data_IF_248630868409
#
_entry.id   IF_248630868409
#
_cell.length_a   1.000
_cell.length_b   1.000
_cell.length_c   1.000
_cell.angle_alpha   90.00
_cell.angle_beta   90.00
_cell.angle_gamma   90.00
#
_symmetry.space_group_name_H-M   'P 1'
#
loop_
_entity.id
_entity.type
_entity.pdbx_description
1 polymer ?
#
# COMPACT_ATOMS: atom_id res chain seq x y z
N UNK A 1 8.26 -15.89 6.60
CA UNK A 1 6.87 -16.31 7.22
C UNK A 1 7.04 -16.64 8.89
N UNK A 2 7.96 -17.67 9.52
CA UNK A 2 7.30 -17.77 10.48
C UNK A 2 7.57 -16.99 11.34
N UNK A 3 8.16 -15.67 11.14
CA UNK A 3 8.28 -14.43 11.95
C UNK A 3 6.94 -14.00 11.78
N UNK A 4 6.70 -14.13 11.00
CA UNK A 4 4.89 -13.17 10.91
C UNK A 4 4.19 -13.77 11.90
N UNK A 5 3.82 -15.13 11.22
CA UNK A 5 3.17 -16.07 11.82
C UNK A 5 3.12 -16.15 13.91
N UNK A 6 4.16 -15.37 14.33
CA UNK A 6 4.95 -15.64 15.76
C UNK A 6 4.47 -14.78 15.89
N UNK A 7 3.62 -13.50 15.40
CA UNK A 7 2.85 -12.69 16.12
C UNK A 7 1.87 -13.36 16.26
N UNK A 8 1.53 -13.26 17.90
CA UNK A 8 0.83 -13.90 18.94
C UNK A 8 -0.59 -12.98 18.99
N UNK A 9 -0.45 -11.63 18.95
CA UNK A 9 -1.46 -10.47 19.17
C UNK A 9 -1.93 -10.71 17.78
N UNK A 10 -2.03 -11.17 16.65
CA UNK A 10 -2.70 -11.22 15.24
C UNK A 10 -2.93 -12.25 15.10
N UNK A 11 -2.39 -13.08 15.46
CA UNK A 11 -2.01 -15.18 14.62
C UNK A 11 -1.93 -16.04 15.66
N UNK A 12 -2.86 -16.92 15.93
CA UNK A 12 -3.47 -18.05 16.43
C UNK A 12 -3.53 -19.44 15.75
N UNK A 13 -2.72 -20.23 16.33
CA UNK A 13 -2.91 -21.71 16.20
C UNK A 13 -3.51 -22.16 16.23
N UNK A 14 -4.63 -22.93 15.42
CA UNK A 14 -5.64 -23.68 15.47
C UNK A 14 -5.54 -24.71 16.24
N UNK A 15 -5.81 -25.19 17.67
CA UNK A 15 -5.02 -26.20 18.54
C UNK A 15 -5.51 -27.42 17.92
N UNK A 16 -7.14 -27.64 17.01
CA UNK A 16 -8.05 -28.60 16.57
C UNK A 16 -6.96 -28.90 15.54
N UNK A 17 -6.79 -28.15 14.52
CA UNK A 17 -6.02 -27.87 13.13
C UNK A 17 -7.31 -28.23 12.21
N UNK A 18 -8.85 -28.40 12.98
CA UNK A 18 -9.91 -28.67 11.34
C UNK A 18 -10.01 -27.54 11.07
N UNK A 19 -10.86 -27.79 9.61
CA UNK A 19 -11.37 -27.10 8.79
C UNK A 19 -12.49 -26.50 8.97
N UNK A 20 -13.24 -25.51 9.17
CA UNK A 20 -14.42 -25.27 9.72
C UNK A 20 -14.71 -24.29 8.56
N UNK A 21 -14.96 -24.55 7.18
CA UNK A 21 -14.85 -23.52 6.10
C UNK A 21 -16.82 -23.83 5.91
N UNK A 22 -17.21 -25.16 5.98
CA UNK A 22 -18.28 -25.11 6.16
C UNK A 22 -19.46 -24.47 7.19
N UNK A 23 -18.95 -24.37 8.07
CA UNK A 23 -19.65 -23.90 9.32
C UNK A 23 -18.91 -22.75 9.28
N UNK A 24 -18.29 -21.94 8.48
CA UNK A 24 -18.19 -20.14 8.32
C UNK A 24 -19.30 -20.21 7.22
N UNK A 25 -19.28 -20.89 5.82
CA UNK A 25 -20.15 -20.98 5.35
C UNK A 25 -21.90 -20.70 5.46
N UNK A 26 -22.22 -21.81 6.80
CA UNK A 26 -23.70 -21.40 7.02
C UNK A 26 -23.37 -20.64 8.32
N UNK A 27 -22.56 -20.00 9.23
CA UNK A 27 -22.54 -18.89 9.34
C UNK A 27 -22.71 -17.34 8.77
N UNK A 28 -22.04 -17.39 7.79
CA UNK A 28 -22.31 -16.49 6.44
C UNK A 28 -23.58 -16.12 6.02
N UNK A 29 -24.18 -17.70 5.56
CA UNK A 29 -25.08 -18.11 4.73
C UNK A 29 -26.43 -17.45 5.98
N UNK A 30 -26.59 -17.21 7.06
CA UNK A 30 -27.23 -16.97 8.28
C UNK A 30 -26.92 -15.62 8.40
N UNK A 31 -26.16 -14.84 8.06
CA UNK A 31 -25.90 -13.28 8.47
C UNK A 31 -26.71 -13.26 7.09
N UNK A 32 -26.47 -13.41 5.69
CA UNK A 32 -27.34 -12.80 4.31
C UNK A 32 -28.79 -13.14 4.36
N UNK A 33 -29.09 -14.20 4.64
CA UNK A 33 -30.46 -14.36 4.94
C UNK A 33 -31.07 -13.60 5.94
N UNK A 34 -30.43 -13.00 7.31
CA UNK A 34 -31.48 -11.94 8.10
C UNK A 34 -31.20 -10.51 7.04
N UNK A 35 -30.18 -10.55 6.64
CA UNK A 35 -29.63 -8.87 5.53
C UNK A 35 -31.13 -9.28 4.43
N UNK A 36 -32.03 -10.37 4.10
CA UNK A 36 -32.19 -10.13 2.75
C UNK A 36 -33.81 -10.29 3.45
N UNK A 37 -33.74 -10.99 4.56
CA UNK A 37 -35.52 -10.65 5.36
C UNK A 37 -35.60 -9.22 5.73
N UNK A 38 -34.43 -8.33 6.18
CA UNK A 38 -34.72 -7.44 6.17
C UNK A 38 -34.38 -6.30 5.30
N UNK A 39 -34.68 -7.09 3.85
CA UNK A 39 -34.62 -5.61 2.73
C UNK A 39 -33.57 -5.51 2.53
N UNK A 40 -32.24 -5.61 3.62
CA UNK A 40 -31.37 -4.67 2.87
C UNK A 40 -30.24 -5.05 1.90
N UNK A 41 -30.59 -6.53 1.59
CA UNK A 41 -30.31 -7.19 0.09
C UNK A 41 -31.06 -7.83 -0.51
N UNK A 42 -31.14 -7.39 -1.87
CA UNK A 42 -32.57 -8.65 -2.85
C UNK A 42 -31.73 -9.37 -3.19
N UNK A 43 -32.48 -10.42 -3.25
CA UNK A 43 -32.47 -11.72 -4.27
C UNK A 43 -31.16 -12.05 -4.97
N UNK A 44 -30.85 -11.27 -5.74
CA UNK A 44 -29.84 -11.11 -6.53
C UNK A 44 -28.44 -11.03 -6.09
N UNK A 45 -28.32 -10.18 -5.28
CA UNK A 45 -26.79 -10.24 -4.15
C UNK A 45 -26.98 -11.45 -3.60
N UNK A 46 -28.19 -11.57 -2.80
CA UNK A 46 -27.64 -13.19 -1.65
C UNK A 46 -27.45 -13.99 -2.46
N UNK A 47 -27.91 -14.06 -3.62
CA UNK A 47 -27.37 -15.70 -4.40
C UNK A 47 -26.25 -15.16 -4.83
N UNK A 48 -25.50 -14.22 -5.12
CA UNK A 48 -24.03 -13.89 -5.57
C UNK A 48 -23.17 -14.07 -4.07
N UNK A 49 -23.64 -13.40 -3.35
CA UNK A 49 -22.89 -13.14 -1.90
C UNK A 49 -22.57 -14.79 -1.39
N UNK A 50 -23.53 -15.42 -1.18
CA UNK A 50 -23.79 -16.58 -0.88
C UNK A 50 -22.58 -17.63 -1.07
N UNK A 51 -21.73 -18.14 -0.28
CA UNK A 51 -20.60 -18.70 -0.06
C UNK A 51 -21.26 -20.25 -0.53
N UNK A 52 -20.45 -20.64 -1.70
CA UNK A 52 -20.70 -22.46 -1.90
C UNK A 52 -19.26 -22.82 -2.34
N UNK A 53 -19.05 -24.35 -1.96
CA UNK A 53 -17.98 -24.76 -2.18
C UNK A 53 -16.94 -24.35 -1.82
N UNK A 54 -16.97 -23.60 -0.77
CA UNK A 54 -15.12 -22.45 -0.38
C UNK A 54 -14.59 -23.02 -0.11
N UNK A 55 -13.18 -22.53 -0.41
CA UNK A 55 -12.11 -23.16 -0.38
C UNK A 55 -11.36 -22.15 1.32
N UNK A 56 -10.87 -23.09 1.91
CA UNK A 56 -10.28 -22.62 3.03
C UNK A 56 -8.87 -21.25 2.71
N UNK A 57 -8.94 -20.59 3.20
CA UNK A 57 -7.42 -19.29 2.54
C UNK A 57 -6.14 -19.98 2.69
N UNK A 58 -5.67 -19.91 1.87
CA UNK A 58 -3.81 -20.27 2.30
C UNK A 58 -2.79 -19.03 1.83
N UNK A 59 -2.53 -19.26 3.04
CA UNK A 59 -0.91 -18.83 2.91
C UNK A 59 0.34 -18.62 1.92
N UNK A 60 0.94 -17.97 1.43
CA UNK A 60 2.25 -18.47 0.37
C UNK A 60 3.39 -17.02 0.52
N UNK A 61 4.28 -17.27 0.11
CA UNK A 61 5.55 -16.41 -0.37
C UNK A 61 5.57 -16.04 -1.62
N UNK A 62 5.53 -15.21 -2.01
CA UNK A 62 6.20 -14.64 -3.65
C UNK A 62 7.59 -13.96 -3.10
N UNK A 63 8.81 -14.39 -3.35
CA UNK A 63 10.01 -14.25 -3.14
C UNK A 63 10.27 -12.53 -3.97
N UNK A 64 10.93 -12.05 -3.25
CA UNK A 64 11.07 -10.13 -3.88
C UNK A 64 12.93 -10.09 -3.97
N UNK A 65 12.50 -10.79 -6.04
CA UNK A 65 13.85 -11.14 -6.66
C UNK A 65 15.03 -10.20 -6.64
N UNK A 66 14.48 -8.61 -6.12
CA UNK A 66 15.23 -7.21 -6.24
C UNK A 66 15.81 -7.03 -4.99
N UNK A 67 15.68 -7.67 -3.69
CA UNK A 67 16.39 -7.75 -2.69
C UNK A 67 17.44 -8.68 -2.18
N UNK A 68 18.20 -8.43 -1.55
CA UNK A 68 19.28 -9.44 -1.29
C UNK A 68 19.18 -10.79 -0.39
N UNK A 69 19.29 -11.89 -0.82
CA UNK A 69 18.90 -12.80 -0.03
C UNK A 69 17.09 -13.09 -0.24
N UNK A 70 16.71 -12.68 -1.55
CA UNK A 70 15.16 -12.60 -2.17
C UNK A 70 13.93 -12.74 -0.94
N UNK A 71 13.92 -12.30 -0.17
CA UNK A 71 13.16 -12.56 0.92
C UNK A 71 11.44 -12.45 0.45
N UNK A 72 10.89 -13.51 1.37
CA UNK A 72 9.56 -14.28 0.61
C UNK A 72 8.74 -12.78 1.74
N UNK A 73 7.78 -12.47 0.42
CA UNK A 73 6.67 -11.68 0.78
C UNK A 73 5.39 -12.66 1.28
N UNK A 74 4.77 -12.54 2.29
CA UNK A 74 3.75 -13.31 2.64
C UNK A 74 2.71 -12.94 1.61
N UNK A 75 1.78 -13.27 1.40
CA UNK A 75 0.35 -13.66 0.66
C UNK A 75 -0.56 -14.29 1.09
N UNK A 76 -1.81 -13.72 1.17
CA UNK A 76 -3.21 -14.70 1.72
C UNK A 76 -4.10 -14.94 0.00
N UNK A 77 -3.99 -16.32 0.00
CA UNK A 77 -5.00 -16.25 -0.95
C UNK A 77 -6.51 -16.33 -0.50
N UNK A 78 -7.03 -15.76 -0.89
CA UNK A 78 -8.62 -15.72 -0.47
C UNK A 78 -9.19 -15.86 -1.45
N UNK A 79 -8.79 -16.36 -2.57
CA UNK A 79 -10.09 -16.34 -4.07
C UNK A 79 -10.87 -17.73 -3.50
N UNK A 80 -11.88 -18.19 -4.03
CA UNK A 80 -12.99 -18.90 -3.58
C UNK A 80 -13.18 -18.81 -1.98
N UNK A 81 -12.91 -17.97 -1.05
CA UNK A 81 -12.82 -18.35 0.34
C UNK A 81 -14.45 -17.94 0.98
N UNK A 82 -15.13 -18.22 1.85
CA UNK A 82 -16.32 -17.87 2.07
C UNK A 82 -16.56 -16.50 1.97
N UNK A 83 -15.29 -16.13 2.43
CA UNK A 83 -15.04 -14.13 2.63
C UNK A 83 -15.32 -13.27 1.00
N UNK A 84 -14.28 -13.66 0.64
CA UNK A 84 -14.16 -13.05 -0.92
C UNK A 84 -15.19 -12.20 -1.52
N UNK A 85 -16.18 -12.96 -1.78
CA UNK A 85 -17.84 -12.18 -2.24
C UNK A 85 -18.00 -10.80 -1.83
N UNK A 86 -18.26 -11.05 -0.40
CA UNK A 86 -18.79 -10.31 0.74
C UNK A 86 -17.70 -9.39 0.36
N UNK A 87 -16.39 -9.65 0.95
CA UNK A 87 -15.12 -8.52 1.08
C UNK A 87 -14.84 -7.67 -0.72
N UNK A 88 -15.42 -7.95 -1.87
CA UNK A 88 -15.43 -7.47 -2.77
C UNK A 88 -16.40 -6.82 -2.68
N UNK A 89 -18.03 -7.11 -2.53
CA UNK A 89 -19.08 -6.20 -2.32
C UNK A 89 -18.95 -5.14 -1.52
N UNK A 90 -18.54 -5.38 -0.34
CA UNK A 90 -18.26 -4.14 0.59
C UNK A 90 -17.19 -2.97 0.26
N UNK A 91 -16.32 -3.50 -0.69
CA UNK A 91 -14.89 -2.48 -1.46
C UNK A 91 -15.57 -1.81 -2.61
N UNK A 92 -16.35 -2.58 -3.11
CA UNK A 92 -17.05 -1.62 -4.28
C UNK A 92 -18.29 -0.65 -3.44
N UNK A 93 -19.01 -1.28 -2.24
CA UNK A 93 -19.57 0.12 -1.49
C UNK A 93 -19.40 1.05 -1.00
N UNK A 94 -17.89 0.80 -0.89
CA UNK A 94 -16.86 1.89 0.41
C UNK A 94 -15.89 2.43 -0.91
N UNK A 95 -16.33 2.04 -2.13
CA UNK A 95 -15.16 2.85 -3.39
C UNK A 95 -15.65 4.50 -3.72
N UNK A 96 -16.80 4.52 -3.04
CA UNK A 96 -17.12 5.80 -3.41
C UNK A 96 -16.96 7.00 -2.08
N UNK A 97 -17.03 6.25 -1.09
CA UNK A 97 -16.29 7.20 0.43
C UNK A 97 -14.66 7.40 0.15
N UNK A 98 -14.12 6.15 -0.68
CA UNK A 98 -12.37 5.76 -0.16
C UNK A 98 -11.98 7.61 -1.60
N UNK A 99 -12.92 7.40 -2.92
CA UNK A 99 -12.82 8.19 -3.54
C UNK A 99 -13.05 10.04 -2.99
N UNK A 100 -13.53 10.20 -2.25
CA UNK A 100 -14.43 11.51 -1.36
C UNK A 100 -12.75 11.64 -0.32
N UNK A 101 -12.36 10.64 0.70
CA UNK A 101 -11.89 11.05 1.50
C UNK A 101 -9.93 10.49 1.10
N UNK A 102 -9.92 9.86 0.20
CA UNK A 102 -8.25 9.92 -0.34
C UNK A 102 -7.95 10.84 -1.35
N UNK A 103 -7.93 12.28 -1.24
CA UNK A 103 -7.75 13.41 -2.29
C UNK A 103 -6.63 13.14 -2.35
N UNK A 104 -5.61 12.94 -1.32
CA UNK A 104 -4.45 12.70 -2.16
C UNK A 104 -3.70 11.80 -2.87
N UNK A 105 -4.69 11.02 -3.07
CA UNK A 105 -4.29 9.97 -3.63
C UNK A 105 -4.07 9.53 -5.22
N UNK A 106 -2.80 9.53 -5.96
CA UNK A 106 -3.11 9.42 -6.90
C UNK A 106 -3.28 8.15 -8.08
N UNK A 107 -3.11 7.90 -9.05
CA UNK A 107 -3.80 6.92 -9.49
C UNK A 107 -2.28 6.08 -9.79
N UNK A 108 -1.34 7.01 -10.39
CA UNK A 108 0.10 6.03 -10.58
C UNK A 108 1.05 7.26 -10.75
N UNK A 109 2.26 6.91 -10.97
CA UNK A 109 3.62 7.62 -11.03
C UNK A 109 3.07 8.80 -12.38
N UNK A 110 2.46 8.99 -13.17
CA UNK A 110 2.60 9.33 -14.14
C UNK A 110 1.62 10.78 -13.92
N UNK A 111 0.77 10.58 -13.39
CA UNK A 111 0.23 11.87 -12.60
C UNK A 111 0.76 12.92 -11.43
N UNK A 112 1.09 11.89 -11.04
CA UNK A 112 2.41 12.36 -10.04
C UNK A 112 3.60 12.93 -10.99
N UNK A 113 4.60 12.82 -11.79
CA UNK A 113 5.47 13.58 -12.84
C UNK A 113 4.36 14.64 -13.23
N UNK A 114 3.50 14.65 -13.73
CA UNK A 114 1.98 15.72 -14.55
C UNK A 114 2.24 16.49 -13.25
N UNK A 115 1.97 16.64 -12.07
CA UNK A 115 1.43 17.20 -10.98
C UNK A 115 2.94 18.00 -10.55
N UNK A 116 4.13 17.73 -10.84
CA UNK A 116 5.45 18.61 -10.74
C UNK A 116 5.56 19.07 -11.78
N UNK A 117 5.18 19.36 -12.88
CA UNK A 117 6.01 20.04 -14.15
C UNK A 117 5.51 21.44 -13.95
N UNK A 118 4.34 21.72 -13.26
CA UNK A 118 4.38 23.71 -12.94
C UNK A 118 4.78 23.63 -11.40
N UNK A 119 5.53 22.81 -10.28
CA UNK A 119 6.05 23.49 -9.52
C UNK A 119 7.32 23.63 -9.23
N UNK A 120 7.81 25.01 -9.27
CA UNK A 120 9.03 25.49 -9.42
C UNK A 120 10.18 25.03 -8.36
N UNK A 121 10.58 23.83 -8.52
CA UNK A 121 11.41 22.64 -7.37
C UNK A 121 13.13 23.59 -6.93
N UNK A 122 13.53 24.41 -7.76
CA UNK A 122 14.81 24.96 -7.16
C UNK A 122 14.83 25.51 -5.36
N UNK A 123 15.73 25.40 -5.01
CA UNK A 123 15.95 25.44 -4.02
C UNK A 123 14.90 24.43 -2.77
N UNK A 124 13.96 23.64 -3.10
CA UNK A 124 13.31 22.65 -2.59
C UNK A 124 13.50 21.44 -2.22
N UNK A 125 13.16 20.85 -1.23
CA UNK A 125 13.69 19.25 -0.71
C UNK A 125 12.25 18.19 -0.93
N UNK A 126 12.83 17.61 -1.70
CA UNK A 126 11.38 15.98 -1.69
C UNK A 126 11.69 15.36 -0.95
N UNK A 127 10.89 14.71 -0.14
CA UNK A 127 10.95 14.01 0.96
C UNK A 127 9.69 12.59 0.89
N UNK A 128 10.34 11.58 0.93
CA UNK A 128 9.72 10.09 0.36
C UNK A 128 9.60 9.27 1.53
N UNK A 129 8.42 8.77 2.30
CA UNK A 129 8.56 7.75 3.35
C UNK A 129 7.80 6.71 2.60
N UNK A 130 7.97 5.34 3.46
CA UNK A 130 7.36 4.31 2.67
C UNK A 130 6.43 3.69 4.38
N UNK A 131 5.53 3.70 4.40
CA UNK A 131 4.24 3.06 5.38
C UNK A 131 4.68 1.32 5.03
N UNK A 132 5.25 0.72 6.16
CA UNK A 132 5.41 -0.48 6.43
C UNK A 132 4.44 -1.43 7.00
N UNK A 133 3.97 -2.43 6.57
CA UNK A 133 3.00 -3.43 6.59
C UNK A 133 1.64 -2.89 7.16
N UNK A 134 1.33 -1.96 5.87
CA UNK A 134 -0.01 -1.22 6.25
C UNK A 134 -1.45 -1.92 7.25
N UNK A 135 -1.12 -3.12 5.65
CA UNK A 135 -2.85 -3.69 5.67
C UNK A 135 -2.74 -4.75 7.35
N UNK A 136 -1.33 -5.08 7.62
CA UNK A 136 -1.53 -5.59 9.06
C UNK A 136 -2.05 -4.33 9.86
N UNK A 137 -1.32 -4.04 10.12
CA UNK A 137 -1.02 -2.53 10.90
C UNK A 137 -2.49 -1.43 10.82
N UNK A 138 -3.41 -1.54 10.09
CA UNK A 138 -4.84 -0.75 9.67
C UNK A 138 -5.56 -1.05 11.33
N UNK A 139 -5.89 -0.09 12.05
CA UNK A 139 -6.94 -0.38 13.01
C UNK A 139 -7.64 -0.40 12.82
N UNK A 140 -8.38 -1.74 12.89
CA UNK A 140 -10.18 -1.96 12.09
C UNK A 140 -10.85 -1.21 12.79
N UNK A 141 -11.16 -0.94 14.37
CA UNK A 141 -11.79 -0.44 14.86
C UNK A 141 -11.95 1.44 14.85
N UNK A 142 -10.71 1.73 14.83
CA UNK A 142 -10.48 3.04 14.35
C UNK A 142 -11.28 3.38 12.75
N UNK A 143 -10.97 2.60 11.52
CA UNK A 143 -10.96 2.43 10.16
C UNK A 143 -12.59 2.47 9.95
N UNK A 144 -13.56 2.03 11.19
CA UNK A 144 -14.83 1.70 11.12
C UNK A 144 -15.84 2.86 11.72
N UNK A 145 -15.13 3.31 12.64
CA UNK A 145 -15.56 4.99 13.09
C UNK A 145 -15.75 5.89 12.42
N UNK A 146 -14.51 6.20 11.49
CA UNK A 146 -14.31 6.60 10.20
C UNK A 146 -15.56 6.49 9.57
N UNK A 147 -15.30 5.32 8.89
CA UNK A 147 -16.47 4.77 7.94
C UNK A 147 -18.24 4.92 8.20
N UNK A 148 -18.37 4.90 9.49
CA UNK A 148 -19.65 5.11 10.48
C UNK A 148 -20.15 6.85 10.37
N UNK A 149 -19.46 7.43 10.35
CA UNK A 149 -19.32 8.87 10.56
C UNK A 149 -20.26 9.43 8.98
N UNK A 150 -20.11 8.56 7.77
CA UNK A 150 -20.21 8.74 6.27
C UNK A 150 -21.84 7.95 6.52
N UNK A 151 -22.55 7.79 7.02
CA UNK A 151 -24.01 6.86 7.19
C UNK A 151 -24.82 7.24 5.42
N UNK A 152 -24.77 8.30 5.16
CA UNK A 152 -25.44 8.49 3.73
C UNK A 152 -24.92 7.80 2.36
N UNK A 153 -23.67 7.84 2.53
CA UNK A 153 -22.41 6.97 1.28
C UNK A 153 -23.06 5.53 1.37
N UNK A 154 -22.86 4.74 2.48
CA UNK A 154 -23.52 3.41 2.93
C UNK A 154 -24.43 3.19 2.50
N UNK A 155 -25.47 2.13 1.62
CA UNK A 155 -26.34 1.98 0.99
C UNK A 155 -27.05 0.58 2.19
N UNK A 156 -26.18 0.80 3.35
CA UNK A 156 -27.11 -0.06 4.35
C UNK A 156 -26.86 0.37 5.90
N UNK A 157 -27.65 0.42 6.73
CA UNK A 157 -27.23 0.81 7.99
C UNK A 157 -25.84 0.59 9.01
N UNK A 158 -25.27 1.38 9.47
CA UNK A 158 -23.71 1.19 10.41
C UNK A 158 -23.50 -0.09 10.98
N UNK A 159 -24.48 -0.77 11.91
CA UNK A 159 -24.70 -1.68 12.23
C UNK A 159 -24.59 -3.05 11.46
N UNK A 160 -25.16 -3.13 10.22
CA UNK A 160 -25.05 -3.96 9.54
C UNK A 160 -23.85 -4.27 8.91
N UNK A 161 -23.34 -2.99 8.06
CA UNK A 161 -22.45 -2.83 7.69
C UNK A 161 -20.87 -3.63 8.32
N UNK A 162 -20.66 -2.77 9.75
CA UNK A 162 -19.92 -3.22 10.94
C UNK A 162 -19.78 -5.21 10.97
N UNK A 163 -20.73 -5.33 11.00
CA UNK A 163 -21.33 -6.86 10.99
C UNK A 163 -20.45 -7.51 10.45
N UNK A 164 -21.14 -7.41 8.73
CA UNK A 164 -20.25 -7.81 7.43
C UNK A 164 -18.77 -7.36 7.40
N UNK A 165 -18.11 -6.71 8.01
CA UNK A 165 -16.64 -5.71 7.91
C UNK A 165 -16.13 -6.91 8.66
N UNK A 166 -16.73 -6.89 10.13
CA UNK A 166 -16.23 -7.89 11.02
C UNK A 166 -16.07 -9.26 10.68
N UNK A 167 -16.81 -10.15 9.53
CA UNK A 167 -17.23 -11.07 8.92
C UNK A 167 -16.03 -11.38 8.08
N UNK A 168 -15.28 -10.11 7.27
CA UNK A 168 -14.44 -10.47 6.63
C UNK A 168 -12.91 -10.04 6.85
N UNK A 169 -12.86 -9.51 8.05
CA UNK A 169 -11.63 -8.46 8.73
C UNK A 169 -10.87 -9.35 9.80
N UNK A 170 -12.35 -10.37 10.45
CA UNK A 170 -11.43 -10.72 11.98
C UNK A 170 -12.19 -12.08 12.40
N UNK A 171 -11.12 -12.60 12.60
CA UNK A 171 -11.44 -14.49 13.40
C UNK A 171 -11.80 -15.21 12.27
N UNK A 172 -10.66 -15.66 11.23
CA UNK A 172 -10.63 -16.34 10.31
C UNK A 172 -9.67 -17.45 9.99
N UNK A 173 -10.14 -18.57 9.75
CA UNK A 173 -9.22 -19.18 9.32
C UNK A 173 -8.25 -19.37 7.95
N UNK A 174 -6.99 -19.32 8.24
CA UNK A 174 -6.55 -19.94 7.17
C UNK A 174 -5.23 -21.37 7.58
N UNK A 175 -4.94 -21.74 6.19
CA UNK A 175 -3.37 -22.64 6.03
C UNK A 175 -2.29 -22.36 5.78
N UNK A 176 -1.13 -22.45 6.32
CA UNK A 176 -0.25 -22.42 6.10
C UNK A 176 1.03 -23.64 6.10
N UNK A 177 1.52 -24.53 5.57
CA UNK A 177 2.09 -25.83 5.33
C UNK A 177 1.54 -26.61 6.03
N UNK A 178 0.54 -27.24 5.77
CA UNK A 178 -0.22 -27.97 6.53
C UNK A 178 -0.81 -27.43 7.78
N UNK A 179 -0.80 -26.48 8.48
CA UNK A 179 -1.00 -25.76 9.88
C UNK A 179 -2.08 -24.83 9.49
N UNK A 180 -3.35 -25.04 9.79
CA UNK A 180 -4.33 -24.30 10.25
C UNK A 180 -4.18 -22.91 11.35
N UNK A 181 -4.35 -21.89 10.63
CA UNK A 181 -4.05 -20.51 11.69
C UNK A 181 -5.23 -19.68 11.71
N UNK A 182 -5.34 -18.63 12.39
CA UNK A 182 -6.32 -17.93 12.70
C UNK A 182 -6.02 -16.58 12.88
N UNK A 183 -6.37 -15.72 11.67
CA UNK A 183 -5.89 -14.36 11.53
C UNK A 183 -7.38 -13.62 12.58
N UNK A 184 -6.63 -13.10 13.75
CA UNK A 184 -7.36 -12.65 14.74
C UNK A 184 -7.53 -11.44 15.29
N UNK A 185 -6.60 -10.15 14.30
CA UNK A 185 -6.59 -8.35 13.99
C UNK A 185 -5.87 -8.44 12.56
N UNK A 186 -6.39 -7.37 12.20
CA UNK A 186 -5.98 -6.96 10.85
C UNK A 186 -6.35 -6.97 9.31
N UNK A 187 -6.34 -6.17 8.54
CA UNK A 187 -6.21 -7.05 7.18
C UNK A 187 -6.00 -7.84 6.61
N UNK A 188 -6.24 -9.06 5.98
CA UNK A 188 -5.49 -10.09 5.15
C UNK A 188 -5.21 -9.13 3.85
N UNK A 189 -3.65 -9.65 3.62
CA UNK A 189 -3.02 -9.33 2.88
C UNK A 189 -3.29 -9.90 1.60
N UNK A 190 -4.17 -9.49 0.77
CA UNK A 190 -5.02 -10.03 -0.33
C UNK A 190 -6.73 -10.12 -0.28
N UNK A 191 -7.36 -9.87 1.02
CA UNK A 191 -8.34 -9.06 0.86
C UNK A 191 -8.84 -8.48 0.07
N UNK A 192 -9.67 -8.02 -0.72
CA UNK A 192 -10.50 -6.98 -1.63
C UNK A 192 -10.83 -5.66 -0.89
N UNK A 193 -11.31 -6.17 0.82
CA UNK A 193 -11.25 -4.87 1.31
C UNK A 193 -9.48 -4.14 1.97
N UNK A 194 -8.56 -4.71 2.11
CA UNK A 194 -7.80 -4.01 1.88
C UNK A 194 -7.18 -2.88 1.87
N UNK A 195 -7.07 -2.57 0.57
CA UNK A 195 -6.63 -1.70 -0.28
C UNK A 195 -8.05 -0.35 0.13
N UNK A 196 -8.65 -0.49 0.24
CA UNK A 196 -10.09 0.52 0.74
C UNK A 196 -9.66 1.19 2.39
N UNK A 197 -9.73 0.39 2.74
CA UNK A 197 -9.94 0.16 4.36
C UNK A 197 -8.22 0.95 4.79
N UNK A 198 -7.50 0.46 3.87
CA UNK A 198 -5.89 1.37 3.82
C UNK A 198 -6.45 2.70 3.74
N UNK A 199 -6.76 2.72 2.20
CA UNK A 199 -7.19 4.36 2.10
C UNK A 199 -7.68 5.17 2.85
N UNK A 200 -8.79 4.99 3.13
CA UNK A 200 -9.90 5.72 4.30
C UNK A 200 -8.94 5.59 4.99
N UNK A 201 -8.25 5.04 6.09
CA UNK A 201 -7.25 5.23 7.28
C UNK A 201 -6.62 6.11 7.22
N UNK A 202 -5.76 6.26 6.14
CA UNK A 202 -4.84 7.19 6.04
C UNK A 202 -5.32 8.50 5.61
N UNK A 203 -6.51 8.33 4.43
CA UNK A 203 -6.94 9.82 4.54
C UNK A 203 -7.80 10.37 6.05
N UNK A 204 -8.02 9.65 7.08
CA UNK A 204 -8.34 9.91 8.02
C UNK A 204 -6.81 10.85 8.97
N UNK A 205 -5.68 10.15 8.25
CA UNK A 205 -4.48 10.50 9.25
C UNK A 205 -3.78 11.84 8.66
N UNK A 206 -4.32 11.84 7.55
CA UNK A 206 -3.97 13.31 6.59
C UNK A 206 -4.97 14.57 6.98
N UNK A 207 -6.37 14.13 7.05
CA UNK A 207 -7.22 15.32 7.54
C UNK A 207 -7.50 15.81 9.16
N UNK A 208 -6.36 14.39 9.49
CA UNK A 208 -6.27 15.18 11.51
C UNK A 208 -4.60 15.39 12.11
N UNK A 209 -4.16 13.79 12.36
CA UNK A 209 -2.79 13.72 12.84
C UNK A 209 -1.82 14.83 11.97
N UNK A 210 -1.67 14.32 10.81
CA UNK A 210 -1.07 15.08 9.30
C UNK A 210 -1.13 16.52 9.54
N UNK A 211 -2.61 16.48 9.32
CA UNK A 211 -2.99 18.09 8.51
C UNK A 211 -1.98 19.14 8.64
N UNK A 212 -1.51 19.24 9.98
CA UNK A 212 -0.86 20.46 9.86
C UNK A 212 0.56 20.61 9.39
N UNK A 213 1.42 18.91 9.81
CA UNK A 213 2.69 19.42 9.06
C UNK A 213 1.98 18.95 7.00
N UNK A 214 1.24 18.98 7.00
CA UNK A 214 0.83 18.61 5.12
C UNK A 214 0.37 19.95 5.08
N UNK A 215 -0.80 20.87 5.29
CA UNK A 215 -0.59 22.73 5.06
C UNK A 215 0.61 23.33 4.88
N UNK A 216 1.98 23.11 5.89
CA UNK A 216 3.21 23.56 5.71
C UNK A 216 3.75 22.88 4.57
N UNK A 217 3.52 22.03 3.86
CA UNK A 217 3.88 21.12 2.89
C UNK A 217 3.43 22.06 1.52
N UNK A 218 4.59 22.47 0.52
CA UNK A 218 4.28 22.95 -0.67
C UNK A 218 2.95 21.85 -1.78
N UNK A 219 3.94 20.78 -1.14
CA UNK A 219 3.32 19.59 -2.32
C UNK A 219 3.19 17.95 -1.31
N UNK A 220 2.28 17.60 -1.01
CA UNK A 220 1.91 16.40 -0.24
C UNK A 220 0.79 15.51 -1.19
N UNK A 221 1.00 13.83 -1.70
CA UNK A 221 0.67 13.23 -2.01
C UNK A 221 0.96 11.83 -1.92
N UNK A 222 0.18 10.80 -2.20
CA UNK A 222 0.06 9.62 -2.21
C UNK A 222 0.41 9.10 -3.44
N UNK A 223 1.23 8.07 -3.54
CA UNK A 223 1.21 7.25 -4.89
C UNK A 223 0.92 5.73 -4.21
N UNK A 224 -0.18 5.04 -5.07
CA UNK A 224 -0.21 3.57 -5.01
C UNK A 224 0.80 2.83 -5.24
N UNK A 225 1.52 2.00 -5.50
CA UNK A 225 2.10 1.04 -5.82
C UNK A 225 1.14 -0.39 -5.69
N UNK A 226 0.69 -0.71 -6.97
CA UNK A 226 0.42 -2.43 -6.64
C UNK A 226 1.91 -3.21 -7.35
N UNK A 227 2.67 -3.58 -6.39
CA UNK A 227 3.76 -4.45 -6.44
C UNK A 227 2.49 -6.03 -6.21
N UNK A 228 2.61 -6.87 -7.78
CA UNK A 228 2.60 -8.02 -7.53
C UNK A 228 1.27 -8.19 -5.91
N UNK A 229 -0.09 -7.84 -6.80
CA UNK A 229 -1.30 -8.35 -5.67
C UNK A 229 -1.19 -7.44 -4.23
N UNK A 230 -0.25 -6.95 -3.57
CA UNK A 230 0.12 -6.08 -2.54
C UNK A 230 0.08 -4.51 -3.07
N UNK A 231 -0.63 -3.60 -1.95
CA UNK A 231 -0.43 -2.09 -2.05
C UNK A 231 0.58 -1.65 -1.06
N UNK A 232 1.37 -0.75 -1.57
CA UNK A 232 2.61 -0.11 -1.16
C UNK A 232 1.88 1.39 -1.55
N UNK A 233 1.53 1.74 -0.09
CA UNK A 233 1.42 3.47 -0.16
C UNK A 233 2.83 4.18 -0.09
N UNK A 234 3.18 5.15 -0.92
CA UNK A 234 4.18 6.03 -0.76
C UNK A 234 3.54 7.20 -0.64
N UNK A 235 4.65 7.58 0.14
CA UNK A 235 4.02 9.06 0.70
C UNK A 235 5.27 10.09 0.47
N UNK A 236 4.32 11.04 -0.44
CA UNK A 236 5.36 11.88 -0.77
C UNK A 236 5.41 13.18 0.05
N UNK A 237 6.38 13.71 0.71
CA UNK A 237 5.94 14.73 1.39
C UNK A 237 7.22 16.24 0.80
N UNK A 238 6.64 17.10 0.52
CA UNK A 238 7.39 18.49 -0.44
C UNK A 238 7.48 19.44 1.37
N UNK A 239 8.44 19.25 2.07
CA UNK A 239 8.57 20.21 2.78
C UNK A 239 9.48 21.16 3.10
N UNK A 240 9.11 22.25 3.02
CA UNK A 240 9.88 23.61 3.43
C UNK A 240 10.10 23.95 5.12
N UNK A 241 11.22 24.41 5.46
CA UNK A 241 12.11 25.79 5.04
C UNK A 241 13.20 25.37 5.94
N UNK A 242 14.27 27.02 4.89
CA UNK A 242 15.32 27.06 5.68
C UNK A 242 16.79 26.76 5.89
N UNK A 243 17.33 27.57 5.74
CA UNK A 243 19.18 27.55 5.58
C UNK A 243 20.06 26.39 5.44
N UNK A 244 20.91 26.64 3.59
CA UNK A 244 22.70 26.65 3.82
C UNK A 244 23.32 25.75 2.99
N UNK A 245 22.89 26.01 2.03
CA UNK A 245 24.40 25.28 1.04
C UNK A 245 24.90 23.95 1.09
N UNK A 246 25.02 23.79 -0.25
CA UNK A 246 26.07 23.61 -1.40
C UNK A 246 25.31 23.23 -2.60
N UNK A 247 25.43 24.46 -3.80
CA UNK A 247 25.22 23.47 -5.24
C UNK A 247 26.56 23.32 -5.71
N UNK A 248 26.60 22.51 -6.49
CA UNK A 248 27.41 21.98 -7.58
C UNK A 248 26.98 21.88 -8.94
N UNK A 249 27.17 22.03 -10.19
CA UNK A 249 26.37 21.88 -11.12
C UNK A 249 26.45 20.90 -11.60
N UNK A 250 25.70 19.81 -12.14
CA UNK A 250 25.50 19.34 -13.46
C UNK A 250 24.26 19.63 -14.35
N UNK A 251 24.68 20.96 -15.11
CA UNK A 251 24.03 21.11 -16.43
C UNK A 251 24.84 20.27 -17.55
N UNK A 252 23.60 19.35 -18.14
CA UNK A 252 23.42 19.02 -19.65
C UNK A 252 22.72 17.99 -19.97
N UNK A 253 21.32 18.22 -19.94
CA UNK A 253 20.30 17.51 -20.40
C UNK A 253 18.86 18.10 -19.79
N UNK A 254 18.19 18.84 -20.67
CA UNK A 254 17.13 19.45 -19.98
C UNK A 254 15.75 18.55 -19.97
N UNK A 255 16.12 16.92 -19.88
CA UNK A 255 15.19 16.31 -20.28
C UNK A 255 15.01 15.07 -18.96
N UNK A 256 15.61 15.62 -17.54
CA UNK A 256 16.24 14.58 -16.37
C UNK A 256 16.49 15.95 -15.38
N UNK A 257 15.55 15.60 -14.15
CA UNK A 257 15.87 16.59 -12.99
C UNK A 257 16.34 15.12 -11.96
N UNK A 258 16.98 15.59 -10.78
CA UNK A 258 17.52 14.93 -9.64
C UNK A 258 17.23 15.65 -8.47
N UNK A 259 17.07 14.93 -7.31
CA UNK A 259 16.14 15.50 -6.11
C UNK A 259 16.91 14.79 -5.13
N UNK A 260 17.21 15.36 -4.18
CA UNK A 260 17.66 14.61 -2.77
C UNK A 260 16.65 14.56 -1.76
N UNK A 261 16.53 13.90 -0.56
CA UNK A 261 16.13 13.58 0.72
C UNK A 261 16.45 12.93 1.79
N UNK A 262 17.03 13.86 3.16
CA UNK A 262 17.87 13.20 4.20
C UNK A 262 16.74 12.62 5.38
N UNK A 263 17.25 11.33 5.90
CA UNK A 263 16.62 10.29 6.39
C UNK A 263 17.29 10.34 8.13
N UNK A 264 16.59 11.01 8.94
CA UNK A 264 17.16 11.32 10.48
C UNK A 264 17.02 9.69 10.87
N UNK A 265 18.50 8.96 11.19
CA UNK A 265 18.88 7.88 12.02
C UNK A 265 20.30 8.05 11.84
N UNK A 266 21.40 7.15 12.78
CA UNK A 266 22.67 7.46 13.04
C UNK A 266 23.52 6.45 11.75
N UNK A 267 23.03 6.58 10.05
CA UNK A 267 23.66 6.01 9.34
C UNK A 267 23.04 6.87 8.04
N UNK A 268 24.05 8.07 7.63
CA UNK A 268 22.47 8.93 6.61
C UNK A 268 22.82 7.66 5.52
N UNK A 269 21.15 7.81 5.09
CA UNK A 269 20.50 7.22 4.04
C UNK A 269 19.68 8.25 3.68
N UNK A 270 19.87 8.73 2.34
CA UNK A 270 19.68 9.50 1.43
C UNK A 270 18.31 8.87 0.52
N UNK A 271 17.53 9.23 -0.23
CA UNK A 271 16.43 8.96 -1.20
C UNK A 271 16.45 10.03 -1.82
N UNK A 272 17.10 9.39 -3.49
CA UNK A 272 17.27 10.32 -4.35
C UNK A 272 16.51 9.82 -5.75
N UNK A 273 15.87 10.76 -6.02
CA UNK A 273 14.35 10.33 -7.12
C UNK A 273 14.59 11.03 -8.45
N UNK A 274 14.46 10.45 -9.31
CA UNK A 274 15.15 10.71 -10.88
C UNK A 274 13.88 10.75 -11.73
N UNK A 275 13.49 11.98 -12.22
CA UNK A 275 12.14 12.61 -13.04
C UNK A 275 12.73 12.75 -14.29
N UNK A 276 12.44 11.98 -15.67
CA UNK A 276 12.57 12.27 -17.19
C UNK A 276 11.70 11.26 -17.80
N UNK A 277 11.69 11.55 -19.16
CA UNK A 277 11.13 11.27 -20.50
C UNK A 277 11.27 9.93 -20.27
N UNK A 278 10.84 8.89 -21.08
CA UNK A 278 10.31 7.73 -21.71
C UNK A 278 12.17 7.12 -22.12
N UNK A 279 13.06 6.51 -21.51
CA UNK A 279 14.49 6.14 -22.56
C UNK A 279 15.47 7.37 -22.49
N UNK A 280 14.88 8.89 -21.58
CA UNK A 280 16.16 9.55 -21.52
C UNK A 280 17.30 9.72 -20.99
N UNK A 281 18.18 7.96 -20.17
CA UNK A 281 19.13 7.62 -19.94
C UNK A 281 19.31 7.54 -18.66
N UNK A 282 17.64 8.24 -17.45
CA UNK A 282 17.76 7.82 -16.04
C UNK A 282 18.70 6.03 -15.65
N UNK A 283 18.43 5.36 -16.54
CA UNK A 283 19.10 4.35 -15.64
C UNK A 283 20.83 4.01 -15.68
N UNK A 284 21.51 4.46 -17.15
CA UNK A 284 22.33 4.53 -17.26
C UNK A 284 23.28 5.24 -16.46
N UNK A 285 22.21 7.01 -16.79
CA UNK A 285 23.45 7.78 -15.57
C UNK A 285 23.24 7.19 -14.23
N UNK A 286 22.73 6.29 -13.43
CA UNK A 286 22.68 6.01 -12.26
C UNK A 286 23.73 5.13 -11.95
N UNK A 287 23.61 3.54 -13.46
CA UNK A 287 24.83 2.56 -13.41
C UNK A 287 25.81 3.15 -13.00
N UNK A 288 26.15 4.30 -14.30
CA UNK A 288 27.39 5.27 -14.79
C UNK A 288 27.70 6.06 -13.46
N UNK A 289 26.91 6.52 -12.25
CA UNK A 289 26.84 7.07 -11.08
C UNK A 289 27.54 6.04 -10.05
N UNK A 290 27.01 5.37 -9.83
CA UNK A 290 27.06 4.09 -8.77
C UNK A 290 28.02 2.57 -9.18
N UNK A 291 28.57 2.53 -10.03
CA UNK A 291 29.65 1.87 -10.56
C UNK A 291 30.87 2.23 -11.26
N UNK A 292 31.18 3.25 -11.95
CA UNK A 292 31.73 4.19 -12.45
C UNK A 292 31.77 2.97 -14.28
N UNK A 293 30.42 2.55 -14.67
CA UNK A 293 30.65 1.85 -15.70
C UNK A 293 29.53 1.87 -16.38
N UNK A 294 29.80 2.58 -17.98
CA UNK A 294 28.09 2.23 -18.23
C UNK A 294 27.66 0.98 -18.83
N UNK A 295 26.41 0.29 -18.70
CA UNK A 295 25.94 -0.30 -19.02
C UNK A 295 25.66 -0.76 -20.39
N UNK A 296 26.31 -1.91 -21.19
CA UNK A 296 26.62 -2.01 -22.38
C UNK A 296 24.67 -2.76 -23.36
N UNK A 297 24.38 -3.46 -21.98
CA UNK A 297 22.85 -3.85 -22.53
C UNK A 297 21.90 -3.03 -22.22
N UNK A 298 20.92 -2.52 -22.99
CA UNK A 298 19.45 -1.52 -22.43
C UNK A 298 18.46 -2.83 -21.73
N UNK A 299 18.13 -2.44 -20.84
CA UNK A 299 17.27 -3.03 -20.02
C UNK A 299 16.53 -2.51 -19.33
N UNK A 300 14.66 -2.33 -20.06
CA UNK A 300 13.68 -1.53 -20.37
C UNK A 300 13.35 -1.65 -18.88
N UNK A 301 13.46 0.05 -18.19
CA UNK A 301 13.02 0.08 -17.14
C UNK A 301 11.50 0.42 -16.61
N UNK A 302 11.35 -0.72 -16.02
CA UNK A 302 9.64 -0.90 -15.40
C UNK A 302 10.27 -0.37 -14.06
N UNK A 303 10.22 0.96 -13.49
CA UNK A 303 10.14 0.97 -12.41
C UNK A 303 11.18 0.26 -10.77
N UNK A 304 12.35 0.80 -11.49
CA UNK A 304 13.12 0.07 -10.48
C UNK A 304 13.84 0.90 -9.04
N UNK A 305 13.55 0.52 -8.20
CA UNK A 305 14.66 1.12 -6.82
C UNK A 305 15.73 0.63 -6.50
N UNK A 306 17.14 1.20 -6.60
CA UNK A 306 18.09 1.20 -6.62
C UNK A 306 19.11 1.22 -5.15
N UNK A 307 19.39 0.89 -4.68
CA UNK A 307 20.46 1.09 -3.09
C UNK A 307 22.10 1.27 -3.63
N UNK A 308 22.33 2.13 -3.52
CA UNK A 308 24.00 2.89 -4.17
C UNK A 308 24.54 3.21 -2.49
N UNK A 309 25.54 2.71 -2.16
CA UNK A 309 26.46 3.38 -1.09
C UNK A 309 27.44 4.34 -1.78
N UNK A 310 27.20 5.14 -1.47
CA UNK A 310 28.16 6.84 -1.93
C UNK A 310 28.95 7.31 -1.50
N UNK A 311 30.03 7.91 -1.67
CA UNK A 311 30.94 8.85 -0.69
C UNK A 311 30.62 10.26 -0.93
N UNK A 312 30.68 10.97 0.20
CA UNK A 312 29.83 12.28 -0.21
C UNK A 312 31.00 13.07 0.80
N UNK A 313 31.65 13.77 0.86
CA UNK A 313 32.78 14.43 1.46
C UNK A 313 33.23 13.51 2.86
N UNK A 314 34.29 12.29 2.16
CA UNK A 314 34.57 11.42 2.83
C UNK A 314 33.66 10.95 3.95
N UNK A 315 32.30 10.86 3.84
CA UNK A 315 31.26 9.81 4.45
C UNK A 315 30.49 9.38 3.86
N UNK A 316 30.49 7.83 3.76
CA UNK A 316 30.08 6.60 3.31
C UNK A 316 28.18 6.97 3.48
N UNK A 317 27.37 7.26 2.48
CA UNK A 317 26.07 7.48 2.81
C UNK A 317 25.57 6.18 1.72
N UNK A 318 24.51 6.12 2.45
CA UNK A 318 23.45 4.95 1.80
C UNK A 318 22.02 5.94 0.79
N UNK A 319 22.29 5.46 -0.42
CA UNK A 319 21.19 6.18 -1.12
C UNK A 319 19.99 5.28 -1.91
N UNK A 320 19.12 5.76 -1.61
CA UNK A 320 17.68 4.78 -2.13
C UNK A 320 17.55 6.06 -3.02
N UNK A 321 17.63 4.91 -4.30
CA UNK A 321 17.10 5.87 -5.74
C UNK A 321 15.75 4.95 -6.37
N UNK A 322 14.91 6.03 -6.89
CA UNK A 322 13.91 5.96 -7.33
C UNK A 322 13.72 6.70 -8.67
N UNK A 323 13.36 6.21 -9.44
CA UNK A 323 13.49 6.25 -11.21
C UNK A 323 12.21 6.13 -11.76
N UNK A 324 11.40 7.69 -12.19
CA UNK A 324 10.16 7.55 -12.23
C UNK A 324 10.30 7.89 -14.49
N UNK A 325 9.68 7.38 -14.49
CA UNK A 325 9.34 7.90 -16.21
C UNK A 325 8.30 8.35 -16.15
N UNK A 326 7.79 10.03 -16.62
CA UNK A 326 7.29 10.74 -16.64
C UNK A 326 7.64 11.79 -17.76
N UNK A 327 6.91 12.50 -18.44
CA UNK A 327 7.09 13.61 -19.29
C UNK A 327 7.59 15.07 -18.62
N UNK A 328 8.45 15.30 -19.09
CA UNK A 328 8.94 16.44 -18.03
C UNK A 328 8.83 17.85 -19.19
N UNK A 329 7.60 18.35 -19.62
CA UNK A 329 7.33 19.73 -20.31
C UNK A 329 7.82 20.80 -19.72
#
# INVERSE_FOLDING_TARGET
MNSILSDHTRFKFEKSNKDLTDSTEKRITKVLRDLLKKKMIDNSTYNNLRPRESRLPHMYGLPKIHKQDSPLKPLMSMVNSPYHKIARWLADKLEPLRQRLATYTLKDSFVFADSMNHINIAGKFMNSFDVTSLFTKIPLLETKDIICQHPYILRLPAIEFKRLLFLCTKDFQFQFNNTIYRQTDGVAMGSPLGPVLADIFMANLERTKLKGAIDEMMYYSRVKRMEDHQYTVWQWHLKMKLSTVIETEIEHSRSVRVFWSETMASAVRKKLVIVGDGACGKTCLLIVFSKDQFPEVYVPTVFENYVADIEVDNRQVGVYVLIICGRLN
#
